data_IF_140419548190
#
_entry.id   IF_140419548190
#
_cell.length_a   1.000
_cell.length_b   1.000
_cell.length_c   1.000
_cell.angle_alpha   90.00
_cell.angle_beta   90.00
_cell.angle_gamma   90.00
#
_symmetry.space_group_name_H-M   'P 1'
#
loop_
_entity.id
_entity.type
_entity.pdbx_description
1 polymer ?
#
# COMPACT_ATOMS: atom_id res chain seq x y z
N UNK A 1 -9.24 4.40 -9.61
CA UNK A 1 -8.36 4.06 -8.57
C UNK A 1 -7.24 4.89 -7.98
N UNK A 2 -6.13 5.66 -8.86
CA UNK A 2 -5.55 6.38 -8.25
C UNK A 2 -5.83 7.93 -7.39
N UNK A 3 -7.04 8.12 -8.31
CA UNK A 3 -8.11 8.99 -7.06
C UNK A 3 -8.75 8.61 -5.79
N UNK A 4 -8.82 7.58 -5.47
CA UNK A 4 -9.28 6.76 -4.59
C UNK A 4 -8.48 6.71 -2.86
N UNK A 5 -7.30 6.22 -3.89
CA UNK A 5 -5.72 6.02 -3.23
C UNK A 5 -5.25 7.65 -2.11
N UNK A 6 -4.95 8.42 -3.18
CA UNK A 6 -5.34 9.89 -2.81
C UNK A 6 -5.98 10.35 -2.09
N UNK A 7 -7.52 10.30 -2.19
CA UNK A 7 -8.36 10.46 -1.07
C UNK A 7 -8.19 9.85 0.23
N UNK A 8 -7.54 8.45 0.04
CA UNK A 8 -7.49 8.00 1.43
C UNK A 8 -6.12 8.42 2.15
N UNK A 9 -5.11 8.93 1.49
CA UNK A 9 -3.76 9.42 1.85
C UNK A 9 -4.33 10.63 2.51
N UNK A 10 -5.41 11.64 1.88
CA UNK A 10 -5.87 12.59 2.31
C UNK A 10 -7.11 12.80 3.73
N UNK A 11 -7.63 11.65 3.79
CA UNK A 11 -8.41 10.88 5.01
C UNK A 11 -7.56 10.70 5.84
N UNK A 12 -6.55 10.56 6.06
CA UNK A 12 -5.28 9.94 7.13
C UNK A 12 -5.42 11.35 7.83
N UNK A 13 -5.42 12.39 7.12
CA UNK A 13 -5.05 13.55 8.14
C UNK A 13 -3.96 13.91 8.38
N UNK A 14 -3.48 14.83 9.08
CA UNK A 14 -2.46 15.67 9.29
C UNK A 14 -0.86 15.14 10.38
N UNK A 15 -1.37 14.23 11.47
CA UNK A 15 -0.83 13.42 12.51
C UNK A 15 -0.02 12.32 11.66
N UNK A 16 -0.45 11.75 10.09
CA UNK A 16 -0.07 10.75 9.52
C UNK A 16 1.10 10.80 9.06
N UNK A 17 2.02 10.10 9.36
CA UNK A 17 3.55 9.87 8.66
C UNK A 17 3.62 8.74 7.81
N UNK A 18 3.91 8.93 6.76
CA UNK A 18 4.32 7.83 5.27
C UNK A 18 5.37 7.68 6.20
N UNK A 19 5.72 5.96 6.50
CA UNK A 19 7.24 5.28 6.52
C UNK A 19 7.35 4.96 5.14
N UNK A 20 8.10 5.65 4.78
CA UNK A 20 8.93 5.47 2.96
C UNK A 20 10.16 6.66 3.07
N UNK A 21 11.27 6.12 2.51
CA UNK A 21 11.96 7.02 2.51
C UNK A 21 11.82 7.72 0.71
N UNK A 22 11.11 7.35 -0.03
CA UNK A 22 10.46 7.97 -1.36
C UNK A 22 9.67 8.87 -1.36
N UNK A 23 9.85 10.17 -0.96
CA UNK A 23 9.51 11.35 -1.36
C UNK A 23 9.62 12.54 -2.56
N UNK A 24 8.45 12.91 -3.51
CA UNK A 24 8.39 13.46 -4.40
C UNK A 24 9.14 14.86 -3.71
N UNK A 25 9.44 15.72 -4.44
CA UNK A 25 10.19 16.92 -4.27
C UNK A 25 9.00 17.94 -3.35
N UNK A 26 8.00 17.55 -3.56
CA UNK A 26 6.66 18.63 -3.16
C UNK A 26 5.95 17.84 -1.45
N UNK A 27 7.16 16.83 -0.94
CA UNK A 27 6.77 15.97 0.39
C UNK A 27 5.80 15.42 0.14
N UNK A 28 5.02 14.65 -0.91
CA UNK A 28 4.44 13.49 -0.70
C UNK A 28 5.20 12.48 -1.01
N UNK A 29 3.95 11.35 -0.82
CA UNK A 29 5.12 9.91 -0.68
C UNK A 29 4.68 9.33 -2.56
N UNK A 30 6.04 8.67 -2.98
CA UNK A 30 6.01 8.95 -4.43
C UNK A 30 5.18 7.70 -4.83
N UNK A 31 5.35 6.55 -3.76
CA UNK A 31 4.44 5.84 -4.08
C UNK A 31 2.62 5.29 -3.00
N UNK A 32 1.96 4.86 -3.17
CA UNK A 32 0.83 4.53 -2.52
C UNK A 32 -0.03 3.50 -3.29
N UNK A 33 -0.15 2.04 -2.40
CA UNK A 33 -0.61 1.67 -3.24
C UNK A 33 -1.93 0.98 -1.98
N UNK A 34 -2.53 0.06 -2.61
CA UNK A 34 -3.61 -0.66 -2.18
C UNK A 34 -3.82 -0.59 -0.23
N UNK A 35 -2.89 -0.93 -0.21
CA UNK A 35 -2.38 -1.21 2.03
C UNK A 35 -2.88 0.13 2.10
N UNK A 36 -3.24 1.33 1.97
CA UNK A 36 -3.10 2.30 2.32
C UNK A 36 -4.68 2.65 3.27
N UNK A 37 -5.99 1.71 1.94
CA UNK A 37 -7.11 1.31 2.65
C UNK A 37 -7.54 0.00 3.61
N UNK A 38 -6.41 -0.44 4.26
CA UNK A 38 -6.58 -1.19 5.06
C UNK A 38 -6.72 -0.92 6.74
N UNK A 39 -7.32 -1.33 7.55
CA UNK A 39 -6.93 -1.27 9.16
C UNK A 39 -6.27 -1.46 9.99
N UNK A 40 -4.89 -2.38 9.42
CA UNK A 40 -4.06 -2.71 10.11
C UNK A 40 -2.90 -1.73 9.99
N UNK A 41 -2.22 -1.33 11.33
CA UNK A 41 -0.96 -0.22 10.98
C UNK A 41 0.01 -0.92 10.44
N UNK A 42 0.25 -2.63 10.48
CA UNK A 42 1.46 -3.13 10.24
C UNK A 42 0.94 -2.84 8.39
N UNK A 43 0.06 -3.18 8.00
CA UNK A 43 0.08 -3.26 6.38
C UNK A 43 0.08 -2.02 5.73
N UNK A 44 -0.80 -0.63 6.58
CA UNK A 44 -0.37 0.77 6.03
C UNK A 44 0.83 1.07 6.02
N UNK A 45 1.94 0.58 6.92
CA UNK A 45 2.86 0.55 6.59
C UNK A 45 4.40 0.48 5.46
N UNK A 46 3.21 -0.46 4.84
CA UNK A 46 3.78 -0.65 3.75
C UNK A 46 3.00 -0.14 2.31
N UNK A 47 2.33 1.20 2.76
CA UNK A 47 1.63 1.47 1.62
C UNK A 47 2.00 2.33 0.51
N UNK A 48 3.19 2.70 1.53
CA UNK A 48 4.19 3.94 0.57
C UNK A 48 5.71 3.27 0.17
N UNK A 49 5.68 1.76 0.01
CA UNK A 49 6.37 1.01 -0.62
C UNK A 49 6.40 1.24 -2.03
N UNK A 50 7.82 1.18 -3.14
CA UNK A 50 7.68 1.21 -4.45
C UNK A 50 7.12 -0.25 -5.13
N UNK A 51 6.76 -1.56 -3.89
CA UNK A 51 6.37 -2.54 -4.63
C UNK A 51 4.31 -1.73 -4.09
N UNK A 52 3.95 -2.54 -5.64
CA UNK A 52 2.17 -2.02 -5.12
C UNK A 52 2.01 -3.63 -5.26
N UNK A 53 1.98 -3.10 -3.84
CA UNK A 53 1.57 -4.29 -2.75
C UNK A 53 -0.29 -4.62 -2.95
N UNK A 54 -1.08 -5.42 -3.01
CA UNK A 54 -2.27 -5.66 -2.75
C UNK A 54 -2.76 -6.54 -1.35
N UNK A 55 -3.96 -6.27 -1.03
CA UNK A 55 -4.45 -6.91 0.36
C UNK A 55 -4.53 -8.29 -0.45
N UNK A 56 -4.43 -9.43 0.57
CA UNK A 56 -5.60 -10.83 0.35
C UNK A 56 -7.14 -10.36 -0.15
N UNK A 57 -6.95 -11.45 -1.56
CA UNK A 57 -8.17 -11.44 -1.68
C UNK A 57 -8.23 -11.70 -3.77
N UNK A 58 -9.40 -12.11 -3.82
CA UNK A 58 -9.92 -12.12 -4.99
C UNK A 58 -9.52 -11.52 -5.96
N UNK A 59 -9.43 -10.05 -5.78
CA UNK A 59 -8.88 -9.32 -6.99
C UNK A 59 -7.27 -9.45 -6.97
N UNK A 60 -6.73 -9.38 -6.01
CA UNK A 60 -4.59 -10.12 -6.58
C UNK A 60 -4.62 -10.78 -7.03
N UNK A 61 -5.82 -12.52 -7.32
CA UNK A 61 -5.76 -13.45 -7.80
C UNK A 61 -6.15 -13.19 -9.13
N UNK A 62 -7.36 -12.23 -9.49
CA UNK A 62 -7.79 -11.77 -10.58
C UNK A 62 -6.91 -11.46 -11.52
N UNK A 63 -6.03 -10.47 -10.90
CA UNK A 63 -5.05 -9.41 -11.61
C UNK A 63 -4.00 -10.82 -11.99
N UNK A 64 -3.48 -11.39 -11.00
CA UNK A 64 -2.44 -12.48 -11.69
C UNK A 64 -2.99 -13.29 -12.82
N UNK A 65 -4.16 -13.57 -12.73
CA UNK A 65 -4.24 -14.32 -14.05
C UNK A 65 -4.72 -13.63 -15.52
N UNK A 66 -5.16 -12.77 -15.15
CA UNK A 66 -5.03 -11.83 -16.39
C UNK A 66 -3.96 -11.65 -16.84
N UNK A 67 -2.55 -11.06 -16.30
CA UNK A 67 -1.34 -10.71 -16.54
C UNK A 67 -0.43 -11.77 -16.78
N UNK A 68 -1.15 -13.20 -16.56
CA UNK A 68 0.19 -14.52 -16.28
C UNK A 68 1.29 -14.15 -15.55
N UNK A 69 0.78 -13.58 -14.06
CA UNK A 69 2.14 -13.44 -13.53
C UNK A 69 2.00 -14.52 -12.13
N UNK A 70 3.32 -14.91 -11.61
CA UNK A 70 2.57 -15.41 -10.14
C UNK A 70 2.62 -14.87 -9.02
N UNK A 71 2.37 -14.69 -7.98
CA UNK A 71 1.97 -14.17 -6.90
C UNK A 71 2.87 -14.38 -6.05
N UNK A 72 3.49 -13.29 -5.89
CA UNK A 72 4.75 -13.08 -4.63
C UNK A 72 3.36 -12.98 -3.37
N UNK A 73 3.70 -14.21 -1.76
CA UNK A 73 2.60 -14.24 -1.01
C UNK A 73 4.10 -13.62 0.18
N UNK A 74 3.86 -12.70 0.98
CA UNK A 74 4.51 -11.42 1.96
C UNK A 74 3.46 -11.64 3.37
N UNK A 75 3.98 -12.20 4.29
CA UNK A 75 3.12 -12.91 5.69
C UNK A 75 4.20 -12.12 6.78
N UNK A 76 3.05 -11.31 7.28
CA UNK A 76 4.25 -10.82 8.77
C UNK A 76 3.28 -10.58 9.93
N UNK A 77 3.77 -9.46 10.70
CA UNK A 77 2.80 -8.77 11.78
C UNK A 77 3.93 -7.63 12.57
N UNK A 78 3.25 -6.77 13.12
CA UNK A 78 4.03 -5.96 13.75
C UNK A 78 5.35 -5.83 14.64
N UNK A 79 5.62 -6.99 15.32
CA UNK A 79 6.43 -7.48 16.30
C UNK A 79 7.02 -8.69 15.85
N UNK A 80 7.20 -8.82 14.89
CA UNK A 80 7.98 -9.47 13.93
C UNK A 80 9.72 -9.59 13.99
N UNK A 81 10.37 -10.40 14.59
CA UNK A 81 11.84 -10.02 14.58
C UNK A 81 12.68 -9.96 13.25
#
# INVERSE_FOLDING_TARGET
>A
MAQQLQAAVIAKGESYHPRTANFLKNGQPAYVNQLILQDSPYLIQHAHNPVHWHPWGEAAFAKARRENKPVFLSIGYSTCH
#
